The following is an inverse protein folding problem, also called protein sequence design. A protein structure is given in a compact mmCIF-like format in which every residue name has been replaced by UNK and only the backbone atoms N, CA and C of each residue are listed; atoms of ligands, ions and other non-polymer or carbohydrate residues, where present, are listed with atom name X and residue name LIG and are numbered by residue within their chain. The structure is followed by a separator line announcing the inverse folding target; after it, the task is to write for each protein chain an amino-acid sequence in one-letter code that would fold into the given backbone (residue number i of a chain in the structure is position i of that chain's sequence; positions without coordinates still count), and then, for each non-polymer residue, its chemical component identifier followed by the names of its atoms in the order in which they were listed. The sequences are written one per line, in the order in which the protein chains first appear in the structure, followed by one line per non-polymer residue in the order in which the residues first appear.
data_IF_033616017318
#
_entry.id   IF_033616017318
#
_cell.length_a   1.000
_cell.length_b   1.000
_cell.length_c   1.000
_cell.angle_alpha   90.00
_cell.angle_beta   90.00
_cell.angle_gamma   90.00
#
_symmetry.space_group_name_H-M   'P 1'
#
loop_
_entity.id
_entity.type
_entity.pdbx_description
1 polymer ?
#
# COMPACT_ATOMS: atom_id res chain seq x y z
N UNK A 1 6.97 25.78 31.09
CA UNK A 1 6.22 24.75 30.46
C UNK A 1 6.91 23.68 30.43
N UNK A 2 6.89 22.70 31.31
CA UNK A 2 7.82 21.26 31.31
C UNK A 2 6.63 20.17 29.99
N UNK A 3 7.91 20.06 28.91
CA UNK A 3 6.93 19.48 27.63
C UNK A 3 6.81 17.84 28.50
N UNK A 4 5.82 17.50 28.38
CA UNK A 4 5.54 16.19 28.82
C UNK A 4 6.11 15.04 27.57
N UNK A 5 7.01 14.82 27.98
CA UNK A 5 7.76 13.90 27.14
C UNK A 5 6.85 12.75 26.51
N UNK A 6 6.15 12.48 25.35
CA UNK A 6 4.90 11.70 24.79
C UNK A 6 5.32 10.29 25.34
N UNK A 7 4.97 9.60 26.30
CA UNK A 7 5.55 8.24 26.74
C UNK A 7 4.28 7.10 25.50
N UNK A 8 3.49 7.49 24.85
CA UNK A 8 2.04 6.92 24.67
C UNK A 8 2.06 7.70 23.22
N UNK A 9 1.46 7.14 22.49
CA UNK A 9 1.93 7.62 20.45
C UNK A 9 0.58 8.12 20.94
N UNK A 10 0.22 8.83 20.05
CA UNK A 10 -1.19 10.61 19.97
C UNK A 10 -1.35 10.18 18.70
N UNK A 11 -3.11 10.42 18.67
CA UNK A 11 -3.17 10.65 17.38
C UNK A 11 -3.95 11.98 17.43
N UNK A 12 -3.96 13.20 16.95
CA UNK A 12 -4.83 14.67 16.71
C UNK A 12 -5.16 15.13 15.88
N UNK A 13 -5.92 15.44 15.82
CA UNK A 13 -7.21 15.83 14.26
C UNK A 13 -7.06 17.16 14.93
N UNK A 14 -6.71 17.52 13.08
CA UNK A 14 -7.18 19.27 13.18
C UNK A 14 -8.16 19.93 13.81
N UNK A 15 -7.91 21.44 14.51
CA UNK A 15 -9.64 21.78 14.46
C UNK A 15 -10.18 22.34 13.07
N UNK A 16 -9.65 22.46 12.32
CA UNK A 16 -10.36 23.13 11.04
C UNK A 16 -10.60 22.36 9.63
N UNK A 17 -9.64 22.07 9.63
CA UNK A 17 -9.49 20.73 8.30
C UNK A 17 -9.80 19.37 8.77
N UNK A 18 -10.22 18.32 8.45
CA UNK A 18 -10.35 16.84 8.43
C UNK A 18 -9.09 16.19 8.10
N UNK A 19 -8.28 16.06 8.88
CA UNK A 19 -6.75 15.64 8.66
C UNK A 19 -6.46 15.38 10.43
N UNK A 20 -5.63 13.82 10.19
CA UNK A 20 -5.04 13.26 11.25
C UNK A 20 -3.48 13.51 11.09
N UNK A 21 -2.80 13.64 13.02
CA UNK A 21 -1.51 13.83 12.96
C UNK A 21 -1.27 12.87 13.62
N UNK A 22 -0.66 11.41 13.44
CA UNK A 22 0.31 10.85 14.46
C UNK A 22 1.65 11.49 14.28
N UNK A 23 1.64 11.44 16.49
CA UNK A 23 3.03 11.48 16.50
C UNK A 23 3.18 10.16 18.03
N UNK A 24 4.35 9.43 16.84
CA UNK A 24 4.87 8.28 17.33
C UNK A 24 5.42 8.31 18.79
N UNK A 25 5.21 7.18 19.90
CA UNK A 25 6.24 7.44 20.92
C UNK A 25 7.53 7.26 20.83
N UNK A 26 8.13 6.49 19.80
CA UNK A 26 9.69 6.68 19.64
C UNK A 26 10.27 7.49 18.54
N UNK A 27 9.71 9.05 18.60
CA UNK A 27 9.91 9.92 17.98
C UNK A 27 11.43 9.85 17.65
N UNK A 28 12.41 9.86 18.72
CA UNK A 28 13.78 10.01 18.87
C UNK A 28 14.84 8.69 18.30
N UNK A 29 13.93 7.38 17.76
CA UNK A 29 14.23 6.09 17.32
C UNK A 29 14.36 6.50 15.65
N UNK A 30 12.94 7.16 15.36
CA UNK A 30 12.50 7.14 14.06
C UNK A 30 13.48 8.06 12.87
N UNK A 31 14.41 8.89 13.86
CA UNK A 31 15.47 9.83 13.27
C UNK A 31 17.03 8.99 12.90
N UNK A 32 16.97 7.81 13.91
CA UNK A 32 18.20 7.44 14.01
C UNK A 32 18.51 6.70 12.57
N UNK A 33 17.51 5.98 11.77
CA UNK A 33 17.86 4.95 10.80
C UNK A 33 18.79 5.38 9.73
N UNK A 34 19.14 6.74 9.19
CA UNK A 34 19.99 6.90 8.48
C UNK A 34 21.40 6.48 8.62
N UNK A 35 21.58 6.02 9.89
CA UNK A 35 23.06 5.52 9.89
C UNK A 35 23.70 3.90 8.91
N UNK A 36 23.86 3.90 8.17
CA UNK A 36 25.22 2.90 7.32
C UNK A 36 25.07 1.74 8.25
N UNK A 37 24.23 0.93 8.71
CA UNK A 37 24.16 -0.46 9.29
C UNK A 37 24.32 -1.21 7.82
N UNK A 38 25.39 -1.95 7.67
CA UNK A 38 25.76 -3.15 6.71
C UNK A 38 24.47 -4.34 6.72
N UNK A 39 24.44 -4.37 7.80
CA UNK A 39 22.93 -5.71 7.75
C UNK A 39 21.75 -5.27 7.69
N UNK A 40 21.31 -5.70 6.68
CA UNK A 40 19.84 -5.65 6.25
C UNK A 40 18.87 -6.56 7.59
N UNK A 41 18.29 -5.74 8.83
CA UNK A 41 17.14 -6.66 9.47
C UNK A 41 16.23 -7.50 8.64
N UNK A 42 16.14 -7.27 7.32
CA UNK A 42 15.08 -7.89 6.32
C UNK A 42 15.56 -9.26 5.96
N UNK A 43 17.05 -9.24 5.82
CA UNK A 43 17.40 -10.51 4.70
C UNK A 43 17.26 -12.10 6.00
N UNK A 44 17.44 -12.74 5.16
CA UNK A 44 17.24 -13.90 5.67
C UNK A 44 18.85 -14.33 6.43
N UNK A 45 18.96 -15.37 7.55
CA UNK A 45 19.96 -15.27 8.44
C UNK A 45 19.73 -14.03 9.66
N UNK A 46 18.98 -12.85 9.57
CA UNK A 46 19.07 -11.83 10.35
C UNK A 46 17.94 -11.69 10.97
N UNK A 47 17.18 -12.92 10.88
CA UNK A 47 16.14 -13.09 11.77
C UNK A 47 15.70 -12.51 13.11
N UNK A 48 16.88 -12.65 13.85
CA UNK A 48 17.09 -12.06 14.95
C UNK A 48 16.67 -10.59 15.45
N UNK A 49 16.93 -9.97 13.97
CA UNK A 49 17.16 -8.17 14.34
C UNK A 49 15.41 -7.47 14.06
N UNK A 50 14.36 -8.33 14.03
CA UNK A 50 12.94 -8.27 14.00
C UNK A 50 12.57 -8.92 15.01
N UNK A 51 11.22 -8.40 15.49
CA UNK A 51 10.33 -9.51 16.04
C UNK A 51 10.19 -10.58 15.65
N UNK A 52 9.59 -12.12 16.15
CA UNK A 52 9.10 -12.87 15.75
C UNK A 52 7.97 -12.95 14.87
N UNK A 53 8.36 -13.74 13.58
CA UNK A 53 7.10 -13.29 12.83
C UNK A 53 5.81 -14.51 12.68
N UNK A 54 4.68 -13.65 12.71
CA UNK A 54 3.49 -13.66 12.94
C UNK A 54 3.12 -14.81 11.75
N UNK A 55 3.59 -14.64 10.41
CA UNK A 55 3.47 -15.18 9.27
C UNK A 55 4.57 -15.66 8.83
N UNK A 56 5.23 -16.88 8.61
CA UNK A 56 6.23 -16.97 7.44
C UNK A 56 5.48 -18.16 6.57
N UNK A 57 5.29 -17.40 5.32
CA UNK A 57 5.27 -18.39 3.87
C UNK A 57 6.22 -19.28 3.47
N UNK A 58 6.24 -20.75 3.58
CA UNK A 58 7.77 -21.16 3.40
C UNK A 58 7.11 -22.27 2.03
N UNK A 59 7.56 -22.50 1.15
CA UNK A 59 7.40 -23.65 -0.08
C UNK A 59 8.39 -24.84 0.58
N UNK A 60 7.14 -25.77 1.10
CA UNK A 60 8.27 -27.40 1.21
C UNK A 60 7.82 -28.59 0.60
N UNK A 61 8.28 -29.63 -0.28
CA UNK A 61 8.26 -30.00 -1.59
C UNK A 61 7.05 -29.79 -2.55
N UNK A 62 7.20 -28.08 -3.00
CA UNK A 62 6.11 -27.98 -3.64
C UNK A 62 4.76 -27.39 -3.08
N UNK A 63 4.53 -27.64 -2.05
CA UNK A 63 3.50 -27.18 -0.87
C UNK A 63 3.53 -25.73 -0.13
N UNK A 64 3.19 -25.04 -0.27
CA UNK A 64 3.05 -23.60 0.60
C UNK A 64 2.24 -24.06 1.91
N UNK A 65 3.14 -23.31 2.71
CA UNK A 65 2.77 -23.54 4.52
C UNK A 65 2.91 -22.05 5.30
N UNK A 66 2.19 -22.06 5.87
CA UNK A 66 1.66 -21.06 6.68
C UNK A 66 2.22 -21.73 8.24
N UNK A 67 3.94 -21.17 8.30
CA UNK A 67 4.54 -20.99 9.81
C UNK A 67 4.12 -19.80 10.67
N UNK A 68 4.55 -20.08 11.97
CA UNK A 68 4.67 -18.68 13.27
C UNK A 68 5.83 -19.12 13.38
N UNK A 69 7.00 -17.78 14.14
CA UNK A 69 8.10 -18.20 15.13
C UNK A 69 7.11 -18.44 16.53
N UNK A 70 7.67 -19.35 16.84
CA UNK A 70 7.49 -20.01 18.10
C UNK A 70 9.22 -19.78 18.90
N UNK A 71 8.76 -19.85 20.34
CA UNK A 71 9.97 -19.79 21.59
C UNK A 71 11.00 -20.67 21.46
N UNK A 72 11.97 -20.15 20.99
CA UNK A 72 13.43 -20.92 20.77
C UNK A 72 13.35 -21.76 19.39
N UNK A 73 12.24 -21.07 18.32
CA UNK A 73 12.42 -21.35 16.91
C UNK A 73 12.00 -20.31 16.22
N UNK A 74 12.59 -19.99 15.61
CA UNK A 74 12.94 -19.14 13.98
C UNK A 74 12.63 -20.00 13.17
N UNK A 75 11.30 -19.82 12.10
CA UNK A 75 11.06 -20.14 10.68
C UNK A 75 12.40 -19.68 9.57
N UNK A 76 12.94 -20.42 9.06
CA UNK A 76 14.27 -20.61 7.97
C UNK A 76 13.41 -20.47 6.77
N UNK A 77 14.29 -20.35 5.68
CA UNK A 77 13.67 -20.64 4.09
C UNK A 77 12.35 -20.19 3.77
N UNK A 78 11.95 -19.02 4.69
CA UNK A 78 10.68 -18.32 4.44
C UNK A 78 10.79 -17.41 2.56
N UNK A 79 8.91 -17.55 2.35
CA UNK A 79 9.26 -16.70 0.92
C UNK A 79 8.67 -15.71 1.16
N UNK A 80 8.07 -15.40 2.22
CA UNK A 80 7.28 -14.22 2.61
C UNK A 80 7.28 -14.16 4.18
N UNK A 81 7.50 -13.24 4.70
CA UNK A 81 7.57 -12.77 6.21
C UNK A 81 6.89 -11.48 6.36
N UNK A 82 6.15 -11.99 7.48
CA UNK A 82 5.30 -10.78 8.27
C UNK A 82 5.28 -10.83 9.80
N UNK A 83 5.61 -9.58 10.44
CA UNK A 83 5.75 -9.57 11.58
C UNK A 83 5.69 -8.11 12.24
N UNK A 84 5.38 -7.68 13.62
CA UNK A 84 5.14 -6.70 13.99
C UNK A 84 6.22 -5.50 13.84
N UNK A 85 6.09 -4.12 13.05
CA UNK A 85 7.23 -3.42 13.12
C UNK A 85 8.05 -2.91 14.06
N UNK A 86 9.22 -3.04 14.39
CA UNK A 86 10.12 -2.69 15.32
C UNK A 86 9.93 -1.07 15.86
N UNK A 87 9.70 -0.32 14.74
CA UNK A 87 9.90 0.99 14.59
C UNK A 87 8.20 1.48 14.42
N UNK A 88 7.33 0.69 15.31
CA UNK A 88 6.23 1.33 15.10
C UNK A 88 5.02 2.50 15.17
N UNK A 89 4.37 3.55 14.33
CA UNK A 89 4.09 4.53 14.30
C UNK A 89 2.53 4.73 15.11
N UNK A 90 2.31 3.57 15.17
CA UNK A 90 0.68 3.41 16.15
C UNK A 90 0.65 1.89 16.64
N UNK A 91 -0.10 1.98 18.10
CA UNK A 91 0.36 0.53 18.96
C UNK A 91 -0.34 0.34 19.75
N UNK A 92 -0.66 -0.96 20.22
CA UNK A 92 -2.19 -1.35 20.62
C UNK A 92 -1.57 -0.42 22.15
N UNK A 93 -2.27 -0.25 22.50
CA UNK A 93 -2.55 1.41 23.62
C UNK A 93 -3.76 0.75 24.73
N UNK A 94 -3.63 0.70 25.89
CA UNK A 94 -4.49 0.23 27.05
C UNK A 94 -5.07 1.74 27.37
N UNK A 95 -4.23 2.70 27.07
CA UNK A 95 -4.68 4.54 27.62
C UNK A 95 -6.09 4.50 26.99
N UNK A 96 -6.75 5.25 27.85
CA UNK A 96 -8.00 6.37 28.02
C UNK A 96 -8.04 7.20 28.21
N UNK A 97 -6.72 8.21 27.54
CA UNK A 97 -6.23 9.55 27.68
C UNK A 97 -6.76 10.03 26.46
N UNK A 98 -8.16 10.82 26.35
CA UNK A 98 -8.53 11.59 25.36
C UNK A 98 -8.08 13.29 25.96
N UNK A 99 -8.60 14.31 25.16
CA UNK A 99 -8.78 15.35 24.93
C UNK A 99 -10.14 15.73 24.16
N UNK A 100 -10.63 16.88 24.32
CA UNK A 100 -12.20 17.58 24.06
C UNK A 100 -11.26 18.87 23.19
N UNK A 101 -12.49 18.65 22.08
CA UNK A 101 -12.30 19.92 20.93
C UNK A 101 -11.81 21.13 22.09
N UNK A 102 -11.43 22.37 21.42
CA UNK A 102 -10.80 22.56 20.46
C UNK A 102 -9.47 21.70 20.15
N UNK A 103 -8.97 20.69 20.90
CA UNK A 103 -7.43 20.65 20.85
C UNK A 103 -7.68 18.74 21.36
N UNK A 104 -8.46 18.21 20.12
CA UNK A 104 -8.56 17.06 20.70
C UNK A 104 -7.47 15.96 20.11
N UNK A 105 -7.02 15.49 21.16
CA UNK A 105 -6.42 14.25 21.00
C UNK A 105 -6.78 12.46 21.14
N UNK A 106 -6.46 11.92 21.03
CA UNK A 106 -6.27 10.29 21.48
C UNK A 106 -5.22 9.45 21.56
N UNK A 107 -5.20 8.14 22.14
CA UNK A 107 -3.85 7.18 21.88
C UNK A 107 -4.15 6.74 19.98
N UNK A 108 -3.27 6.94 19.50
CA UNK A 108 -2.69 6.22 18.51
C UNK A 108 -2.80 5.06 18.89
N UNK A 109 -3.90 4.00 18.33
CA UNK A 109 -4.42 2.75 18.45
C UNK A 109 -4.31 2.06 17.81
N UNK A 110 -3.58 1.10 17.23
CA UNK A 110 -3.31 0.02 16.07
C UNK A 110 -2.86 -0.74 16.03
N UNK A 111 -2.24 -1.48 15.08
CA UNK A 111 -0.87 -2.53 14.65
C UNK A 111 -0.52 -1.74 13.59
N UNK A 112 1.02 -1.86 13.77
CA UNK A 112 1.46 -1.20 12.46
C UNK A 112 3.09 -2.88 11.91
N UNK A 113 2.60 -3.66 11.23
CA UNK A 113 3.03 -4.84 10.41
C UNK A 113 3.90 -4.51 9.61
N UNK A 114 5.01 -5.10 9.08
CA UNK A 114 5.69 -5.40 7.89
C UNK A 114 5.47 -6.54 7.37
N UNK A 115 5.48 -6.66 5.89
CA UNK A 115 5.12 -7.99 5.04
C UNK A 115 6.63 -7.90 4.44
N UNK A 116 7.62 -8.48 4.69
CA UNK A 116 8.54 -8.74 3.40
C UNK A 116 8.04 -9.66 2.95
N UNK A 117 8.35 -8.92 1.32
CA UNK A 117 7.97 -9.27 -0.14
C UNK A 117 8.90 -10.50 -0.48
N UNK A 118 10.04 -10.49 -0.29
CA UNK A 118 10.79 -11.60 -0.93
C UNK A 118 12.37 -11.45 0.03
N UNK A 119 12.50 -12.58 -0.09
CA UNK A 119 13.83 -13.23 1.14
C UNK A 119 15.44 -12.48 -0.06
N UNK A 120 15.26 -12.02 -0.97
CA UNK A 120 16.13 -11.59 -1.60
C UNK A 120 16.56 -10.14 -1.91
N UNK A 121 17.44 -9.32 -1.48
CA UNK A 121 17.80 -8.12 -0.68
C UNK A 121 18.07 -6.99 -2.11
N UNK A 122 18.47 -7.68 -3.19
CA UNK A 122 18.79 -7.33 -4.28
C UNK A 122 17.68 -6.97 -5.35
N UNK A 123 15.91 -7.86 -4.88
CA UNK A 123 15.04 -8.09 -5.55
C UNK A 123 14.65 -6.38 -5.55
N UNK A 124 13.50 -5.46 -6.03
CA UNK A 124 12.52 -4.78 -6.32
C UNK A 124 11.16 -5.05 -6.46
N UNK A 125 9.87 -4.36 -6.00
CA UNK A 125 8.69 -5.02 -6.73
C UNK A 125 8.42 -4.90 -8.11
N UNK A 126 9.44 -4.52 -9.31
CA UNK A 126 9.62 -4.82 -10.45
C UNK A 126 9.35 -5.98 -10.97
N UNK A 127 10.56 -6.26 -10.44
CA UNK A 127 11.43 -7.73 -10.75
C UNK A 127 11.02 -8.46 -10.13
N UNK A 128 10.51 -8.56 -8.87
CA UNK A 128 9.82 -10.17 -8.63
C UNK A 128 9.44 -10.97 -9.46
N UNK A 129 8.93 -11.97 -9.30
CA UNK A 129 7.64 -12.87 -10.17
C UNK A 129 7.01 -12.89 -10.08
N UNK A 130 6.01 -13.52 -11.06
CA UNK A 130 4.56 -13.15 -10.91
C UNK A 130 4.12 -14.03 -9.60
N UNK A 131 4.97 -15.50 -9.64
CA UNK A 131 4.46 -16.34 -8.69
C UNK A 131 4.99 -15.41 -7.48
N UNK A 132 6.17 -14.87 -7.04
CA UNK A 132 6.37 -14.25 -5.63
C UNK A 132 5.18 -13.39 -5.56
N UNK A 133 4.63 -12.05 -6.53
CA UNK A 133 3.81 -11.37 -6.40
C UNK A 133 2.38 -12.71 -5.42
N UNK A 134 2.20 -13.73 -6.22
CA UNK A 134 0.74 -14.55 -5.64
C UNK A 134 1.13 -14.50 -4.31
N UNK A 135 2.70 -15.16 -4.14
CA UNK A 135 2.46 -15.60 -2.46
C UNK A 135 2.37 -14.51 -1.77
N UNK A 136 2.65 -12.85 -1.92
CA UNK A 136 2.81 -11.95 -1.05
C UNK A 136 1.52 -11.59 -1.22
N UNK A 137 0.85 -11.71 -2.31
CA UNK A 137 -1.13 -10.84 -2.30
C UNK A 137 -1.99 -12.34 -1.54
N UNK A 138 -1.42 -13.30 -1.31
CA UNK A 138 -2.12 -14.54 -0.60
C UNK A 138 -2.09 -14.45 0.87
N UNK A 139 -1.11 -14.23 1.35
CA UNK A 139 -0.44 -13.86 2.88
C UNK A 139 -0.98 -11.86 2.78
N UNK A 140 -1.24 -11.03 2.45
CA UNK A 140 -1.96 -9.69 2.59
C UNK A 140 -3.22 -10.00 2.47
N UNK A 141 -3.99 -10.93 1.62
CA UNK A 141 -5.46 -10.83 1.77
C UNK A 141 -5.07 -11.68 3.05
N UNK A 142 -4.69 -12.54 3.75
CA UNK A 142 -5.28 -13.05 5.15
C UNK A 142 -4.63 -12.30 5.90
N UNK A 143 -3.85 -11.21 5.90
CA UNK A 143 -3.43 -10.51 7.07
C UNK A 143 -4.40 -9.24 7.10
N UNK A 144 -5.14 -9.04 6.05
CA UNK A 144 -6.27 -8.13 6.12
C UNK A 144 -7.33 -8.65 6.72
N UNK A 145 -7.72 -9.99 6.26
CA UNK A 145 -9.20 -10.42 7.03
C UNK A 145 -8.96 -10.36 8.38
N UNK A 146 -7.45 -10.72 8.98
CA UNK A 146 -7.44 -11.21 10.40
C UNK A 146 -7.31 -9.66 11.15
N UNK A 147 -6.71 -8.80 10.35
CA UNK A 147 -6.99 -7.36 11.00
C UNK A 147 -8.30 -6.69 11.27
N UNK A 148 -8.93 -6.74 9.98
CA UNK A 148 -10.50 -6.43 10.43
C UNK A 148 -11.28 -7.29 11.38
N UNK A 149 -10.95 -8.59 12.01
CA UNK A 149 -11.57 -9.59 12.82
C UNK A 149 -11.30 -8.97 14.31
N UNK A 150 -9.91 -7.65 14.23
CA UNK A 150 -9.18 -7.44 15.72
C UNK A 150 -10.46 -5.91 16.16
N UNK A 151 -10.59 -6.10 17.69
CA UNK A 151 -11.61 -5.01 18.40
C UNK A 151 -11.17 -3.59 17.79
N UNK A 152 -11.87 -2.78 17.63
CA UNK A 152 -11.41 -1.50 17.58
C UNK A 152 -10.44 -1.08 15.80
N UNK A 153 -10.02 -2.45 15.06
CA UNK A 153 -10.03 -1.99 14.14
C UNK A 153 -11.11 -1.40 13.28
N UNK A 154 -10.61 -0.59 12.39
CA UNK A 154 -11.88 0.40 11.36
C UNK A 154 -11.84 0.24 9.70
N UNK A 155 -9.90 0.60 9.80
CA UNK A 155 -9.31 0.47 8.65
C UNK A 155 -8.07 -0.65 8.29
N UNK A 156 -7.75 -0.76 7.77
CA UNK A 156 -6.60 -1.34 6.86
C UNK A 156 -6.07 -0.62 6.08
N UNK A 157 -4.93 0.03 6.68
CA UNK A 157 -4.17 1.27 5.41
C UNK A 157 -2.75 -0.11 5.09
N UNK A 158 -2.43 -0.12 3.75
CA UNK A 158 -1.71 -1.39 3.17
C UNK A 158 -1.04 0.07 2.10
N UNK A 159 0.08 -0.11 1.98
CA UNK A 159 1.09 0.73 1.35
C UNK A 159 2.88 0.01 1.18
N UNK A 160 3.13 0.51 0.01
CA UNK A 160 4.60 0.76 -0.11
C UNK A 160 5.22 1.77 -0.73
N UNK A 161 6.29 2.28 0.73
CA UNK A 161 7.08 3.29 0.07
C UNK A 161 8.43 2.25 -0.65
N UNK A 162 8.82 2.69 -2.05
CA UNK A 162 10.41 2.17 -2.42
C UNK A 162 10.57 3.36 -2.89
N UNK A 163 12.42 3.38 -1.99
CA UNK A 163 13.37 4.02 -2.87
C UNK A 163 13.25 5.07 -1.62
N UNK A 164 14.74 6.20 -1.53
CA UNK A 164 14.35 6.91 -0.29
C UNK A 164 13.40 8.41 -0.72
N UNK A 165 13.37 8.74 -1.75
CA UNK A 165 12.72 9.77 -2.00
C UNK A 165 10.91 9.86 -1.62
N UNK A 166 10.58 8.35 -1.80
CA UNK A 166 9.01 7.92 -1.08
C UNK A 166 9.21 7.79 0.01
N UNK A 167 9.76 7.62 1.30
CA UNK A 167 9.87 7.17 2.35
C UNK A 167 10.75 5.96 2.69
N UNK A 168 11.31 4.94 1.99
CA UNK A 168 11.36 3.83 2.62
C UNK A 168 12.23 3.77 3.52
N UNK A 169 12.75 3.29 4.87
CA UNK A 169 13.58 3.13 5.98
C UNK A 169 14.59 2.14 5.49
N UNK A 170 14.10 1.11 5.01
CA UNK A 170 14.97 -0.46 4.70
C UNK A 170 14.82 -0.94 3.64
N UNK A 171 15.94 -0.48 2.91
CA UNK A 171 16.11 -0.92 1.03
C UNK A 171 16.26 -2.55 0.75
N UNK A 172 14.88 -2.81 1.09
CA UNK A 172 14.61 -4.51 1.17
C UNK A 172 12.96 -4.56 0.66
N UNK A 173 12.61 -4.79 -0.13
CA UNK A 173 11.37 -4.90 -0.69
C UNK A 173 9.96 -5.42 0.47
N UNK A 174 9.66 -4.17 0.96
CA UNK A 174 8.47 -4.85 1.89
C UNK A 174 7.79 -3.76 2.10
N UNK A 175 6.17 -4.36 2.51
CA UNK A 175 4.87 -3.98 2.72
C UNK A 175 4.86 -3.10 3.96
N UNK A 176 4.17 -1.96 4.22
CA UNK A 176 3.38 -1.58 5.33
C UNK A 176 2.23 -1.60 5.79
N UNK A 177 2.18 -2.26 6.84
CA UNK A 177 0.20 -2.59 6.91
C UNK A 177 -0.22 -1.92 8.22
N UNK A 178 -0.91 -0.84 8.44
CA UNK A 178 -1.39 -0.02 9.44
C UNK A 178 -2.80 0.17 9.92
N UNK A 179 -3.17 0.53 11.13
CA UNK A 179 -4.43 0.05 10.98
C UNK A 179 -5.01 1.30 11.98
N UNK A 180 -5.92 1.43 11.54
CA UNK A 180 -6.85 2.43 12.65
C UNK A 180 -8.48 2.27 13.14
N UNK A 181 -8.64 2.91 14.48
CA UNK A 181 -9.51 2.83 14.91
C UNK A 181 -10.55 3.74 13.92
N UNK A 182 -10.35 4.32 13.51
CA UNK A 182 -11.53 5.32 12.41
C UNK A 182 -11.13 5.25 11.01
N UNK A 183 -11.41 5.19 10.46
CA UNK A 183 -11.52 5.84 8.50
C UNK A 183 -10.64 6.84 8.75
N UNK A 184 -9.49 6.73 7.96
CA UNK A 184 -8.96 8.23 7.47
C UNK A 184 -9.53 9.24 6.86
N UNK A 185 -9.69 10.18 6.89
CA UNK A 185 -10.00 11.71 6.53
C UNK A 185 -10.39 11.21 4.90
N UNK A 186 -9.06 11.10 4.04
CA UNK A 186 -9.16 10.76 2.82
C UNK A 186 -9.83 9.58 1.89
N UNK A 187 -10.04 8.68 3.07
CA UNK A 187 -10.68 7.43 2.24
C UNK A 187 -12.30 7.68 2.96
N UNK A 188 -12.89 8.43 4.01
CA UNK A 188 -14.01 8.85 4.14
C UNK A 188 -14.32 10.00 2.90
N UNK A 189 -13.53 10.57 3.02
CA UNK A 189 -14.13 11.68 2.10
C UNK A 189 -14.46 11.08 0.54
N UNK A 190 -13.34 10.06 0.04
CA UNK A 190 -13.80 9.34 -1.08
C UNK A 190 -15.07 8.56 -1.24
N UNK A 191 -14.82 7.84 0.06
CA UNK A 191 -16.40 6.88 0.15
C UNK A 191 -17.61 7.65 0.39
N UNK A 192 -18.12 9.00 1.08
CA UNK A 192 -18.74 9.98 1.19
C UNK A 192 -18.67 10.44 0.02
N UNK A 193 -18.24 10.69 -1.04
CA UNK A 193 -18.40 11.63 -2.54
C UNK A 193 -18.64 9.99 -3.44
N UNK A 194 -18.08 8.65 -3.58
CA UNK A 194 -18.69 7.44 -4.27
C UNK A 194 -20.53 7.35 -4.34
N UNK A 195 -20.42 7.78 -2.40
CA UNK A 195 -21.83 7.40 -2.11
C UNK A 195 -22.89 8.52 -2.56
N UNK A 196 -22.53 9.85 -2.75
CA UNK A 196 -23.35 10.64 -3.24
C UNK A 196 -23.45 10.16 -4.61
N UNK A 197 -22.34 10.14 -5.83
CA UNK A 197 -22.80 10.04 -6.73
C UNK A 197 -23.60 8.84 -7.67
N UNK A 198 -23.30 7.66 -6.46
CA UNK A 198 -23.98 6.59 -6.74
C UNK A 198 -25.56 7.01 -6.44
N UNK A 199 -26.15 7.15 -5.25
CA UNK A 199 -27.09 8.13 -5.38
C UNK A 199 -28.17 9.10 -6.41
N UNK A 200 -27.06 10.06 -6.73
CA UNK A 200 -27.79 11.12 -7.75
C UNK A 200 -27.79 10.30 -9.30
N UNK A 201 -26.72 9.32 -9.59
CA UNK A 201 -26.77 8.73 -10.97
C UNK A 201 -26.70 7.61 -11.03
N UNK A 202 -27.00 7.06 -9.68
CA UNK A 202 -27.67 5.40 -10.14
C UNK A 202 -26.39 4.06 -10.49
N UNK A 203 -25.43 4.45 -10.53
CA UNK A 203 -23.94 4.21 -11.15
C UNK A 203 -22.54 4.36 -10.00
N UNK A 204 -21.90 3.61 -9.78
CA UNK A 204 -20.45 3.45 -9.54
C UNK A 204 -19.17 4.11 -10.25
N UNK A 205 -18.91 5.61 -9.94
CA UNK A 205 -18.49 6.34 -10.39
C UNK A 205 -16.46 5.87 -10.90
N UNK A 206 -16.42 4.62 -10.17
CA UNK A 206 -15.10 4.07 -10.23
C UNK A 206 -15.79 3.09 -11.92
N UNK A 207 -16.79 2.65 -11.37
CA UNK A 207 -17.48 1.53 -12.82
C UNK A 207 -17.36 2.34 -14.10
N UNK A 208 -17.55 3.64 -13.94
CA UNK A 208 -18.02 4.82 -15.00
C UNK A 208 -16.53 4.99 -15.73
N UNK A 209 -15.49 4.50 -15.10
CA UNK A 209 -14.37 5.60 -15.46
C UNK A 209 -13.74 4.35 -15.80
N UNK A 210 -14.13 3.32 -14.84
CA UNK A 210 -13.32 2.09 -15.94
C UNK A 210 -13.43 1.76 -16.88
N UNK A 211 -14.87 1.79 -17.72
CA UNK A 211 -16.04 1.67 -18.94
C UNK A 211 -15.43 2.42 -19.82
N UNK A 212 -15.31 3.75 -19.70
CA UNK A 212 -14.34 5.03 -20.14
C UNK A 212 -13.41 4.64 -20.63
N UNK A 213 -12.39 4.36 -19.56
CA UNK A 213 -10.72 3.99 -19.90
C UNK A 213 -10.87 2.70 -20.51
N UNK A 214 -11.53 1.50 -20.66
CA UNK A 214 -11.18 0.36 -21.55
C UNK A 214 -11.33 0.52 -22.72
N UNK A 215 -10.11 0.06 -23.60
CA UNK A 215 -9.92 0.71 -24.65
C UNK A 215 -9.51 1.81 -25.54
N UNK A 216 -9.54 2.60 -24.19
CA UNK A 216 -9.30 4.61 -24.38
C UNK A 216 -7.53 4.65 -24.50
N UNK A 217 -7.31 6.02 -24.95
CA UNK A 217 -6.20 6.59 -24.84
C UNK A 217 -5.22 6.41 -23.58
N UNK A 218 -5.57 6.63 -22.49
CA UNK A 218 -4.86 6.20 -20.88
C UNK A 218 -4.72 5.04 -20.57
N UNK A 219 -5.24 3.80 -21.13
CA UNK A 219 -5.09 2.69 -20.90
C UNK A 219 -3.37 2.72 -20.96
N UNK A 220 -3.01 1.54 -19.91
CA UNK A 220 -1.73 0.41 -19.92
C UNK A 220 -1.69 -0.50 -20.40
N UNK A 221 -2.69 -0.99 -19.62
CA UNK A 221 -2.78 -2.72 -19.99
C UNK A 221 -4.15 -2.97 -18.89
N UNK A 222 -4.61 -4.20 -19.70
CA UNK A 222 -5.86 -4.70 -19.69
C UNK A 222 -5.36 -6.15 -19.18
N UNK A 223 -6.34 -6.93 -18.55
CA UNK A 223 -6.01 -8.30 -18.55
C UNK A 223 -7.63 -8.66 -18.20
N UNK A 224 -8.59 -10.18 -17.88
CA UNK A 224 -9.13 -10.75 -17.97
C UNK A 224 -10.19 -10.06 -16.49
N UNK A 225 -9.50 -9.81 -15.49
CA UNK A 225 -10.32 -8.97 -14.42
C UNK A 225 -9.99 -7.62 -14.09
N UNK A 226 -8.81 -7.23 -14.23
CA UNK A 226 -8.15 -5.88 -14.41
C UNK A 226 -7.96 -4.56 -15.36
N UNK A 227 -7.80 -3.65 -15.01
CA UNK A 227 -7.15 -2.74 -15.94
C UNK A 227 -6.37 -2.00 -15.55
N UNK A 228 -5.47 -1.86 -15.55
CA UNK A 228 -4.33 -0.20 -15.36
C UNK A 228 -4.43 1.04 -16.43
N UNK A 229 -4.24 1.80 -15.57
CA UNK A 229 -4.81 3.38 -16.33
C UNK A 229 -4.04 4.61 -15.99
N UNK A 230 -4.04 5.93 -16.45
CA UNK A 230 -3.61 6.99 -16.14
C UNK A 230 -5.06 7.61 -15.80
N UNK A 231 -5.15 8.05 -14.69
CA UNK A 231 -6.46 8.85 -14.58
C UNK A 231 -6.46 10.36 -14.98
N UNK A 232 -7.82 10.58 -15.27
CA UNK A 232 -7.72 11.76 -16.13
C UNK A 232 -7.24 13.24 -15.63
N UNK A 233 -7.40 13.04 -14.13
CA UNK A 233 -7.13 14.03 -13.60
C UNK A 233 -5.19 13.78 -13.14
N UNK A 234 -4.31 13.28 -13.28
CA UNK A 234 -3.23 12.36 -12.90
C UNK A 234 -2.57 13.85 -11.93
N UNK A 235 -2.31 13.90 -10.80
CA UNK A 235 -1.50 14.54 -10.02
C UNK A 235 -0.43 14.62 -10.08
N UNK A 236 0.75 13.64 -10.44
CA UNK A 236 1.74 13.01 -10.83
C UNK A 236 2.02 12.50 -12.16
N UNK A 237 3.16 12.85 -12.48
CA UNK A 237 4.06 12.16 -13.63
C UNK A 237 4.09 11.31 -13.49
N UNK A 238 3.51 10.47 -14.43
CA UNK A 238 3.29 8.69 -14.83
C UNK A 238 2.36 8.32 -13.58
N UNK A 239 1.35 8.89 -13.32
CA UNK A 239 0.88 8.27 -11.99
C UNK A 239 -0.28 7.03 -12.91
N UNK A 240 -0.48 5.98 -12.32
CA UNK A 240 -1.46 5.64 -12.56
C UNK A 240 -2.11 4.41 -11.73
N UNK A 241 -3.03 3.60 -11.84
CA UNK A 241 -4.03 3.08 -11.08
C UNK A 241 -4.04 1.52 -11.54
N UNK A 242 -4.55 0.86 -10.60
CA UNK A 242 -5.62 -0.62 -11.08
C UNK A 242 -6.24 -0.59 -10.73
N UNK A 243 -7.80 -1.47 -11.40
CA UNK A 243 -8.72 -1.57 -11.23
C UNK A 243 -9.04 -2.57 -11.25
N UNK A 244 -9.86 -3.63 -10.62
CA UNK A 244 -10.72 -4.99 -10.78
C UNK A 244 -11.85 -3.71 -11.89
N UNK A 245 -11.79 -5.02 -12.62
CA UNK A 245 -12.82 -4.73 -13.91
C UNK A 245 -14.30 -4.70 -13.64
N UNK A 246 -14.15 -5.34 -12.66
CA UNK A 246 -15.81 -6.07 -12.06
C UNK A 246 -15.57 -4.96 -10.72
N UNK A 247 -17.31 -4.70 -10.43
CA UNK A 247 -17.31 -3.69 -8.75
C UNK A 247 -16.99 -4.79 -7.74
N UNK A 248 -15.95 -4.56 -6.87
CA UNK A 248 -15.90 -5.11 -5.93
C UNK A 248 -15.36 -3.87 -4.56
N UNK A 249 -15.29 -4.27 -3.53
CA UNK A 249 -15.47 -3.33 -2.70
C UNK A 249 -13.97 -3.85 -1.69
N UNK A 250 -13.02 -5.26 -2.08
CA UNK A 250 -12.84 -5.64 -1.17
C UNK A 250 -11.81 -6.38 -1.74
N UNK A 251 -10.37 -6.88 -1.85
CA UNK A 251 -8.90 -7.69 -2.01
C UNK A 251 -9.46 -8.68 -1.36
N UNK A 252 -9.71 -8.67 -0.02
CA UNK A 252 -9.87 -9.85 0.44
C UNK A 252 -10.83 -11.19 -0.18
N UNK A 253 -11.89 -11.02 -0.80
CA UNK A 253 -12.90 -12.20 -1.99
C UNK A 253 -12.01 -12.33 -2.65
N UNK A 254 -11.24 -11.75 -3.70
CA UNK A 254 -10.51 -12.23 -5.12
C UNK A 254 -9.91 -13.85 -5.11
N UNK A 255 -10.40 -14.24 -5.95
CA UNK A 255 -10.32 -15.79 -6.34
C UNK A 255 -8.67 -16.03 -6.46
N UNK A 256 -8.05 -17.24 -6.30
CA UNK A 256 -6.80 -17.68 -6.54
C UNK A 256 -6.52 -16.86 -8.55
N UNK A 257 -7.06 -17.32 -9.47
CA UNK A 257 -7.46 -16.45 -10.63
C UNK A 257 -7.10 -15.73 -10.85
N UNK A 258 -7.79 -14.86 -9.88
CA UNK A 258 -8.20 -13.36 -9.85
C UNK A 258 -6.34 -12.65 -9.17
N UNK A 259 -6.24 -13.44 -8.02
CA UNK A 259 -4.55 -12.86 -7.73
C UNK A 259 -3.75 -12.92 -8.70
N UNK A 260 -3.50 -14.49 -9.43
CA UNK A 260 -2.78 -14.50 -10.38
C UNK A 260 -2.62 -13.49 -11.63
N UNK A 261 -3.55 -12.96 -11.97
CA UNK A 261 -4.11 -11.93 -12.62
C UNK A 261 -3.62 -10.86 -12.02
N UNK A 262 -4.12 -10.46 -10.98
CA UNK A 262 -3.77 -9.32 -10.11
C UNK A 262 -1.73 -9.36 -10.18
N UNK A 263 -1.12 -10.18 -9.85
CA UNK A 263 0.02 -10.10 -10.30
C UNK A 263 1.06 -10.23 -11.03
N UNK A 264 0.03 -10.59 -12.17
CA UNK A 264 0.42 -10.60 -14.08
C UNK A 264 0.30 -8.58 -14.36
N UNK A 265 -0.66 -8.22 -13.67
CA UNK A 265 -0.58 -6.81 -14.21
C UNK A 265 0.08 -5.94 -13.16
N UNK A 266 0.18 -6.34 -11.70
CA UNK A 266 1.33 -5.57 -11.05
C UNK A 266 2.51 -5.75 -11.27
N UNK A 267 3.54 -6.83 -11.80
CA UNK A 267 4.48 -6.87 -12.33
C UNK A 267 4.58 -6.65 -13.59
N UNK A 268 3.85 -6.68 -14.11
CA UNK A 268 3.95 -5.76 -16.21
C UNK A 268 4.43 -4.17 -16.01
N UNK A 269 3.38 -3.41 -15.37
CA UNK A 269 3.18 -2.34 -15.29
C UNK A 269 3.84 -1.65 -14.65
N UNK A 270 4.82 -2.34 -13.36
CA UNK A 270 5.65 -1.91 -12.67
C UNK A 270 7.11 -1.81 -13.38
N UNK A 271 7.14 -2.92 -14.06
CA UNK A 271 8.15 -3.19 -14.51
C UNK A 271 8.51 -2.48 -16.16
N UNK A 272 7.25 -1.81 -16.81
CA UNK A 272 7.40 -1.27 -17.55
C UNK A 272 7.73 0.65 -16.94
N UNK A 273 7.07 0.79 -15.82
CA UNK A 273 7.17 1.70 -15.23
C UNK A 273 8.88 2.03 -15.06
N UNK A 274 9.52 0.84 -14.33
CA UNK A 274 10.79 1.16 -14.15
C UNK A 274 11.70 1.09 -15.25
N UNK A 275 11.35 0.31 -16.53
CA UNK A 275 12.35 0.63 -17.75
C UNK A 275 11.67 2.19 -18.45
N UNK A 276 10.91 2.68 -18.40
CA UNK A 276 10.30 3.69 -19.38
C UNK A 276 11.07 5.09 -18.10
N UNK A 277 10.99 4.95 -16.40
CA UNK A 277 11.83 5.96 -15.60
C UNK A 277 13.09 5.96 -15.10
N UNK A 278 13.82 4.61 -15.38
CA UNK A 278 14.91 4.43 -14.54
C UNK A 278 14.77 3.76 -13.36
N UNK A 279 14.31 3.20 -12.92
CA UNK A 279 13.90 2.55 -11.71
C UNK A 279 13.99 3.80 -10.72
N UNK A 280 12.50 4.52 -10.88
CA UNK A 280 11.93 5.46 -10.00
C UNK A 280 11.61 5.14 -8.56
N UNK A 281 11.82 6.07 -7.82
CA UNK A 281 11.00 6.12 -7.01
C UNK A 281 9.97 5.95 -6.34
N UNK A 282 8.53 4.98 -6.14
CA UNK A 282 7.34 5.61 -5.85
C UNK A 282 6.72 4.90 -4.77
N UNK A 283 5.52 5.48 -4.46
CA UNK A 283 4.32 5.07 -3.15
C UNK A 283 3.21 3.98 -4.97
N UNK A 284 3.15 3.21 -3.64
CA UNK A 284 2.06 2.21 -4.09
C UNK A 284 0.99 1.88 -2.81
N UNK A 285 -0.46 2.01 -2.92
CA UNK A 285 -1.33 2.28 -1.85
C UNK A 285 -2.39 1.00 -1.91
N UNK A 286 -3.17 0.72 -1.88
CA UNK A 286 -4.12 -0.22 -1.55
C UNK A 286 -5.21 0.54 -1.25
N UNK A 287 -5.75 1.10 -1.55
CA UNK A 287 -7.44 1.92 -1.63
C UNK A 287 -8.32 1.36 -1.06
N UNK A 288 -8.26 0.50 -0.14
CA UNK A 288 -9.59 -0.68 0.52
C UNK A 288 -11.09 0.13 0.95
N UNK A 289 -11.77 -0.30 0.86
CA UNK A 289 -13.06 0.09 1.60
C UNK A 289 -13.20 -0.30 2.39
N UNK A 290 -13.63 1.11 3.36
CA UNK A 290 -13.77 0.87 4.62
C UNK A 290 -15.11 -0.05 5.45
N UNK A 291 -14.60 -0.83 6.41
CA UNK A 291 -15.22 -2.34 6.14
C UNK A 291 -16.88 -2.00 6.82
N UNK A 292 -16.89 -1.04 7.49
CA UNK A 292 -18.37 -0.67 8.72
C UNK A 292 -18.76 0.45 8.23
N UNK A 293 -19.08 1.07 6.91
CA UNK A 293 -20.26 2.10 7.03
C UNK A 293 -20.10 1.93 5.24
N UNK A 294 -21.10 1.80 4.82
CA UNK A 294 -22.03 1.89 3.29
C UNK A 294 -20.86 1.59 2.73
N UNK A 295 -20.14 1.02 2.87
CA UNK A 295 -19.01 0.59 1.55
C UNK A 295 -18.92 -0.12 0.74
N UNK A 296 -20.67 -0.16 0.04
CA UNK A 296 -21.31 -1.27 -1.35
C UNK A 296 -20.48 -0.33 -2.35
N UNK A 297 -20.35 0.86 -2.32
CA UNK A 297 -20.25 1.84 -3.59
C UNK A 297 -18.49 2.15 -3.33
N UNK A 298 -17.63 1.93 -2.70
CA UNK A 298 -16.48 2.25 -2.59
C UNK A 298 -15.86 1.06 -3.52
N UNK A 299 -15.28 1.12 -4.64
CA UNK A 299 -14.64 0.51 -5.81
C UNK A 299 -13.01 -0.15 -4.69
N UNK A 300 -12.31 -0.98 -4.77
CA UNK A 300 -11.19 -0.71 -4.21
C UNK A 300 -10.17 -0.89 -5.42
N UNK A 301 -9.48 -0.59 -5.33
CA UNK A 301 -8.12 -0.08 -6.15
C UNK A 301 -6.73 -0.03 -6.04
N UNK A 302 -5.74 -0.09 -6.77
CA UNK A 302 -4.47 0.39 -6.31
C UNK A 302 -3.78 1.18 -6.95
N UNK A 303 -3.09 2.47 -5.96
CA UNK A 303 -2.69 3.78 -7.18
C UNK A 303 -1.57 3.88 -6.69
N UNK A 304 -0.60 3.83 -7.94
CA UNK A 304 1.01 3.87 -7.99
C UNK A 304 1.16 5.68 -8.34
N UNK A 305 2.08 6.39 -7.71
CA UNK A 305 2.83 7.55 -7.75
C UNK A 305 4.31 7.51 -7.89
N UNK A 306 4.61 7.30 -9.11
CA UNK A 306 6.47 7.50 -9.34
C UNK A 306 6.59 9.15 -8.90
N UNK A 307 7.91 9.38 -7.88
CA UNK A 307 8.53 10.32 -7.66
C UNK A 307 9.43 10.77 -8.45
N UNK A 308 8.71 12.07 -9.36
CA UNK A 308 9.30 12.92 -10.49
C UNK A 308 9.55 13.88 -9.98
N UNK A 309 8.88 14.42 -8.97
CA UNK A 309 9.07 15.99 -9.11
C UNK A 309 8.50 16.26 -7.46
N UNK A 310 9.12 17.25 -6.53
CA UNK A 310 8.83 17.96 -5.53
C UNK A 310 7.20 18.24 -5.85
N UNK A 311 6.16 18.04 -4.63
CA UNK A 311 5.14 19.03 -4.17
C UNK A 311 5.63 20.80 -4.45
N UNK A 312 5.54 21.91 -4.86
CA UNK A 312 5.27 23.26 -4.30
C UNK A 312 4.61 23.86 -3.61
N UNK A 313 4.67 25.05 -3.38
CA UNK A 313 3.50 25.45 -2.73
C UNK A 313 2.37 26.22 -3.12
N UNK A 314 2.16 25.66 -4.63
CA UNK A 314 0.84 25.14 -4.67
C UNK A 314 0.10 24.46 -4.81
N UNK A 315 0.18 23.74 -4.72
CA UNK A 315 -0.08 22.11 -4.28
C UNK A 315 -0.14 21.74 -3.20
N UNK A 316 0.67 22.41 -2.15
CA UNK A 316 0.95 22.26 -0.96
C UNK A 316 -0.60 23.28 -0.20
N UNK A 317 -0.62 24.48 -0.79
CA UNK A 317 -1.13 25.57 -0.19
C UNK A 317 -2.65 25.64 -0.39
N UNK A 318 -2.85 25.30 -1.57
CA UNK A 318 -4.10 25.44 -2.48
C UNK A 318 -5.02 24.11 -2.79
N UNK A 319 -4.10 22.95 -2.96
CA UNK A 319 -4.78 22.02 -3.54
C UNK A 319 -4.53 21.93 -5.01
N UNK A 320 -3.99 22.75 -5.56
CA UNK A 320 -4.05 22.86 -7.40
C UNK A 320 -2.73 22.45 -7.57
N UNK A 321 -2.87 21.22 -8.15
CA UNK A 321 -1.48 20.18 -9.01
C UNK A 321 -1.28 20.56 -10.18
N UNK A 322 0.07 21.27 -10.36
CA UNK A 322 0.74 20.91 -12.12
C UNK A 322 1.58 19.75 -12.62
N UNK A 323 0.73 19.10 -13.57
CA UNK A 323 1.42 18.02 -14.01
C UNK A 323 2.11 18.39 -15.45
N UNK A 324 3.06 18.15 -15.81
CA UNK A 324 3.56 18.74 -16.74
C UNK A 324 4.05 17.48 -17.80
N UNK A 325 3.42 15.92 -17.80
CA UNK A 325 3.30 15.20 -18.65
C UNK A 325 2.01 14.62 -18.63
N UNK A 326 1.11 14.65 -20.33
CA UNK A 326 -0.29 14.64 -20.04
C UNK A 326 -0.56 13.19 -19.87
N UNK A 327 -1.39 12.50 -19.21
CA UNK A 327 -1.87 10.88 -19.17
C UNK A 327 -1.54 10.38 -20.43
N UNK A 328 -2.46 10.21 -20.99
CA UNK A 328 -2.20 10.02 -22.59
C UNK A 328 -0.90 9.86 -22.87
N UNK A 329 -0.23 10.48 -23.00
CA UNK A 329 1.60 10.15 -23.28
C UNK A 329 2.33 9.31 -22.05
N UNK A 330 1.55 9.40 -20.88
CA UNK A 330 2.55 8.34 -20.20
C UNK A 330 1.71 6.92 -20.21
N UNK A 331 0.59 6.68 -20.00
CA UNK A 331 -0.17 5.59 -20.64
C UNK A 331 0.51 5.06 -22.06
N UNK A 332 0.45 5.90 -23.40
CA UNK A 332 1.52 5.19 -24.32
C UNK A 332 2.80 4.51 -23.74
N UNK A 333 3.58 5.30 -23.33
CA UNK A 333 4.94 4.94 -23.05
C UNK A 333 4.97 3.61 -22.03
N UNK A 334 3.91 3.90 -20.64
CA UNK A 334 4.13 2.53 -19.94
C UNK A 334 3.45 1.70 -20.65
N UNK A 335 2.44 1.71 -21.30
CA UNK A 335 1.43 0.65 -22.08
C UNK A 335 2.33 -0.41 -22.74
N UNK A 336 3.45 0.74 -24.02
CA UNK A 336 4.18 -0.34 -24.64
C UNK A 336 5.27 -0.75 -23.92
N UNK A 337 5.48 -0.60 -22.65
CA UNK A 337 6.77 -1.42 -21.75
C UNK A 337 6.63 -2.10 -21.05
N UNK A 338 5.37 -1.53 -20.76
CA UNK A 338 4.74 -2.83 -20.12
C UNK A 338 4.32 -4.14 -21.08
N UNK A 339 3.89 -4.05 -22.12
CA UNK A 339 3.43 -4.80 -22.88
C UNK A 339 4.65 -5.91 -23.45
N UNK A 340 5.61 -5.34 -23.20
CA UNK A 340 7.11 -5.91 -23.72
C UNK A 340 7.60 -6.62 -22.12
N UNK A 341 7.39 -6.38 -20.96
CA UNK A 341 7.48 -7.07 -19.68
C UNK A 341 6.41 -8.41 -19.87
N UNK A 342 5.32 -8.40 -20.33
CA UNK A 342 4.51 -9.53 -20.44
C UNK A 342 5.59 -10.13 -21.48
N UNK A 343 5.95 -10.18 -22.86
CA UNK A 343 6.83 -11.02 -23.44
C UNK A 343 7.46 -11.34 -23.16
N UNK A 344 8.02 -10.88 -22.37
CA UNK A 344 9.66 -11.95 -21.29
C UNK A 344 8.52 -12.35 -20.23
N UNK A 345 7.93 -12.31 -19.82
CA UNK A 345 6.82 -12.88 -18.54
C UNK A 345 6.67 -14.57 -19.02
N UNK A 346 6.17 -14.40 -20.31
CA UNK A 346 5.61 -15.47 -21.47
C UNK A 346 6.32 -16.35 -22.14
N UNK A 347 7.46 -15.81 -22.19
CA UNK A 347 8.65 -15.91 -23.07
C UNK A 347 8.60 -16.39 -24.66
N UNK A 348 7.99 -15.30 -25.11
CA UNK A 348 7.70 -15.16 -26.28
C UNK A 348 8.67 -14.15 -26.72
N UNK A 349 9.75 -14.03 -26.45
CA UNK A 349 10.64 -13.08 -27.16
C UNK A 349 11.32 -13.71 -28.49
#
# INVERSE_FOLDING_TARGET
MTFKRITLGELRKDYVMDKFVIYPSNLDEIKKDNSSNTICPYCPGNENYTPSSIVSLVIKSGILQRLSDSEGSIVKDWSVRVFNSNTPIIIQSNSTLYTDKPLYSEPAYGYHQILVATPNHSDSFSKISVEQWCNVLLVLQDRIRWLYSQKKVTYVSVYINNGNKCGTKIDHPHIDIVTFSEVPPFIESKALLSHRYVNENGNCPSCIAISTELDGPRQILATDNFIAFCPWASIYPYEFAIYPKKHSTTLTKISQKEIFDLAMILRSTLGGMSQVLNNPSFNLIFQLSPEKKNSRQFHWHIEIYPHINDLTGLEKGFGVFVNNILPETAAMKLGAAARKEIAKIVGVE
#
